data_IF_453791388912
#
_entry.id   IF_453791388912
#
_cell.length_a   1.000
_cell.length_b   1.000
_cell.length_c   1.000
_cell.angle_alpha   90.00
_cell.angle_beta   90.00
_cell.angle_gamma   90.00
#
_symmetry.space_group_name_H-M   'P 1'
#
loop_
_entity.id
_entity.type
_entity.pdbx_description
1 polymer ?
#
# COMPACT_ATOMS: atom_id res chain seq x y z
N UNK A 1 12.55 1.66 0.34
CA UNK A 1 10.82 1.47 -0.60
C UNK A 1 11.22 0.52 -1.39
N UNK A 2 10.06 -0.45 -1.63
CA UNK A 2 9.72 -1.60 -2.57
C UNK A 2 8.48 -0.42 -3.32
N UNK A 3 8.84 -0.89 -4.90
CA UNK A 3 7.51 -0.43 -5.81
C UNK A 3 6.86 -1.74 -6.60
N UNK A 4 5.84 -1.70 -6.93
CA UNK A 4 5.21 -3.26 -8.00
C UNK A 4 6.12 -2.66 -9.26
N UNK A 5 5.63 -3.79 -10.47
CA UNK A 5 5.76 -2.92 -11.65
C UNK A 5 4.16 -2.20 -11.60
N UNK A 6 4.16 -1.23 -12.90
CA UNK A 6 3.27 -0.48 -13.51
C UNK A 6 1.93 -1.70 -13.89
N UNK A 7 0.97 -1.02 -13.45
CA UNK A 7 -0.25 -2.07 -14.08
C UNK A 7 -1.41 -0.75 -13.86
N UNK A 8 -2.27 -1.33 -15.18
CA UNK A 8 -3.70 -0.29 -15.38
C UNK A 8 -4.34 -0.88 -14.27
N UNK A 9 -4.92 -0.07 -13.48
CA UNK A 9 -6.22 -0.70 -12.63
C UNK A 9 -7.36 -0.74 -13.44
N UNK A 10 -7.74 -2.14 -13.03
CA UNK A 10 -8.90 -2.53 -13.85
C UNK A 10 -10.19 -3.44 -12.59
N UNK A 11 -11.38 -3.72 -13.38
CA UNK A 11 -12.14 -4.46 -12.59
C UNK A 11 -13.30 -3.39 -11.75
N UNK A 12 -13.91 -3.24 -11.04
CA UNK A 12 -14.69 -2.50 -9.56
C UNK A 12 -13.47 -1.61 -9.16
N UNK A 13 -11.93 -1.76 -9.51
CA UNK A 13 -11.33 -0.60 -8.62
C UNK A 13 -11.12 -1.33 -7.05
N UNK A 14 -11.73 -1.99 -6.70
CA UNK A 14 -11.55 -2.52 -5.28
C UNK A 14 -9.99 -3.62 -5.11
N UNK A 15 -8.98 -3.48 -4.32
CA UNK A 15 -7.82 -3.70 -4.25
C UNK A 15 -8.34 -4.34 -2.27
N UNK A 16 -7.80 -4.93 -2.33
CA UNK A 16 -7.43 -5.79 -1.02
C UNK A 16 -6.45 -6.76 -0.41
N UNK A 17 -5.93 -6.31 0.38
CA UNK A 17 -4.21 -6.97 0.71
C UNK A 17 -4.43 -6.83 2.02
N UNK A 18 -3.42 -7.61 2.49
CA UNK A 18 -3.32 -7.77 4.38
C UNK A 18 -1.80 -6.98 4.62
N UNK A 19 -1.83 -6.40 5.83
CA UNK A 19 -1.51 -5.48 6.79
C UNK A 19 -0.71 -6.14 8.10
N UNK A 20 0.42 -6.19 8.14
CA UNK A 20 0.85 -6.52 9.43
C UNK A 20 1.34 -5.21 9.90
N UNK A 21 1.97 -5.09 11.37
CA UNK A 21 3.52 -4.33 12.19
C UNK A 21 2.62 -2.82 12.49
N UNK A 22 4.35 -2.11 12.61
CA UNK A 22 3.61 -0.20 13.08
C UNK A 22 2.44 0.18 12.79
N UNK A 23 2.30 1.24 13.02
CA UNK A 23 0.88 2.46 12.56
C UNK A 23 1.77 3.17 12.71
N UNK A 24 2.41 3.83 11.54
CA UNK A 24 2.55 4.78 11.35
C UNK A 24 2.21 5.50 9.92
N UNK A 25 1.76 6.15 9.60
CA UNK A 25 1.18 6.10 7.84
C UNK A 25 2.58 7.11 7.14
N UNK A 26 3.04 8.07 8.12
CA UNK A 26 3.99 8.62 7.38
C UNK A 26 5.39 8.10 6.87
N UNK A 27 5.66 7.06 8.19
CA UNK A 27 7.22 6.25 8.08
C UNK A 27 6.99 4.69 7.39
N UNK A 28 5.54 4.27 7.34
CA UNK A 28 5.92 2.50 7.54
C UNK A 28 4.20 2.87 6.64
N UNK A 29 4.30 2.59 5.24
CA UNK A 29 2.74 2.39 5.18
C UNK A 29 2.81 1.85 3.45
N UNK A 30 1.82 1.08 3.29
CA UNK A 30 1.75 0.85 1.62
C UNK A 30 0.51 1.88 0.97
N UNK A 31 0.71 2.25 -0.70
CA UNK A 31 0.26 2.99 -0.82
C UNK A 31 0.21 2.79 -2.27
N UNK A 32 -1.22 2.59 -3.02
CA UNK A 32 -1.61 3.10 -4.45
C UNK A 32 -0.87 4.76 -4.74
N UNK A 33 -0.41 4.87 -6.15
CA UNK A 33 0.12 5.40 -7.00
C UNK A 33 0.42 5.26 -8.11
N UNK A 34 -0.20 6.55 -8.52
CA UNK A 34 -0.48 7.35 -9.85
C UNK A 34 0.41 7.28 -10.69
N UNK A 35 1.00 6.33 -11.98
CA UNK A 35 2.03 6.46 -12.47
C UNK A 35 2.91 7.69 -13.34
N UNK A 36 1.68 8.53 -13.77
CA UNK A 36 1.47 9.69 -14.46
C UNK A 36 2.21 11.50 -13.80
N UNK A 37 2.20 10.81 -12.40
CA UNK A 37 2.64 12.25 -11.74
C UNK A 37 3.40 12.01 -10.45
N UNK A 38 2.71 10.80 -10.12
CA UNK A 38 3.50 10.02 -8.55
C UNK A 38 2.92 10.10 -7.11
N UNK A 39 1.31 10.92 -7.73
CA UNK A 39 0.47 11.04 -6.58
C UNK A 39 -0.03 9.85 -6.19
N UNK A 40 0.37 9.77 -4.64
CA UNK A 40 -0.13 8.67 -3.35
C UNK A 40 -1.97 9.04 -3.69
N UNK A 41 -2.29 8.06 -4.01
CA UNK A 41 -3.76 8.05 -4.16
C UNK A 41 -4.76 7.55 -2.97
N UNK A 42 -4.26 6.70 -2.60
CA UNK A 42 -4.59 5.81 -1.21
C UNK A 42 -3.63 5.00 -0.52
N UNK A 43 -3.50 5.36 1.15
CA UNK A 43 -2.24 4.60 1.83
C UNK A 43 -3.14 4.16 2.81
N UNK A 44 -2.44 3.16 3.72
CA UNK A 44 -2.73 2.10 4.89
C UNK A 44 -1.50 2.20 4.98
N UNK A 45 -1.77 1.73 6.77
CA UNK A 45 -0.18 1.19 7.77
C UNK A 45 -1.28 0.34 8.53
N UNK A 46 -0.55 -0.18 9.46
CA UNK A 46 -0.72 -1.36 10.39
C UNK A 46 -1.20 -1.28 11.71
N UNK A 47 -1.44 -1.60 12.34
CA UNK A 47 -2.43 -1.25 13.77
C UNK A 47 -1.44 -1.72 15.07
N UNK A 48 0.14 -1.46 14.71
CA UNK A 48 0.81 -1.88 15.87
C UNK A 48 0.43 -3.21 16.55
N UNK A 49 0.16 -3.93 15.45
CA UNK A 49 -0.02 -5.51 15.80
C UNK A 49 0.38 -6.45 14.69
N UNK A 50 1.43 -7.40 14.63
CA UNK A 50 1.74 -8.52 13.92
C UNK A 50 0.64 -9.32 13.28
N UNK A 51 -0.58 -9.40 13.85
CA UNK A 51 -1.70 -9.98 13.81
C UNK A 51 -1.94 -9.12 11.49
N UNK A 52 -2.00 -9.72 10.58
CA UNK A 52 -2.75 -9.73 9.22
C UNK A 52 -3.72 -8.65 9.27
N UNK A 53 -4.23 -7.28 9.81
CA UNK A 53 -5.39 -6.90 9.45
C UNK A 53 -5.28 -6.60 7.41
N UNK A 54 -6.72 -7.42 7.23
CA UNK A 54 -7.34 -6.73 5.82
C UNK A 54 -7.69 -5.36 5.86
N UNK A 55 -6.78 -4.28 4.96
CA UNK A 55 -6.96 -3.48 4.11
C UNK A 55 -8.13 -3.56 2.89
N UNK A 56 -9.25 -3.17 2.60
CA UNK A 56 -10.43 -2.86 1.39
C UNK A 56 -10.05 -1.38 1.07
N UNK A 57 -9.51 -1.43 0.01
CA UNK A 57 -9.71 0.25 -1.00
C UNK A 57 -11.03 -0.08 -1.90
N UNK A 58 -11.39 0.62 -2.06
CA UNK A 58 -12.64 1.24 -3.21
C UNK A 58 -11.72 2.60 -3.64
N UNK A 59 -10.83 1.81 -5.09
CA UNK A 59 -10.19 2.88 -5.88
C UNK A 59 -11.07 3.03 -7.40
N UNK A 60 -12.53 2.46 -7.15
CA UNK A 60 -13.19 2.79 -8.67
C UNK A 60 -12.68 3.68 -9.60
N UNK A 61 -12.67 5.16 -8.71
CA UNK A 61 -12.34 6.48 -9.24
C UNK A 61 -11.29 6.47 -10.11
N UNK A 62 -10.51 5.68 -10.00
CA UNK A 62 -8.97 5.22 -10.99
C UNK A 62 -8.71 4.46 -11.93
N UNK A 63 -10.20 3.69 -12.01
CA UNK A 63 -9.88 2.25 -12.52
C UNK A 63 -9.74 2.96 -14.16
N UNK A 64 -9.07 2.22 -15.18
CA UNK A 64 -8.30 2.55 -16.24
C UNK A 64 -7.13 3.54 -16.19
N UNK A 65 -6.41 4.04 -15.13
CA UNK A 65 -5.71 4.57 -15.09
C UNK A 65 -4.10 3.91 -14.34
N UNK A 66 -3.08 4.14 -14.91
CA UNK A 66 -1.61 3.55 -14.84
C UNK A 66 -1.46 3.69 -13.32
N UNK A 67 -0.94 2.75 -12.32
CA UNK A 67 -0.55 2.48 -11.21
C UNK A 67 0.69 1.79 -10.65
N UNK A 68 0.86 1.75 -9.59
CA UNK A 68 1.54 0.92 -8.86
C UNK A 68 1.44 0.88 -7.37
N UNK A 69 1.81 -0.55 -7.03
CA UNK A 69 1.68 -0.24 -5.58
C UNK A 69 2.99 0.10 -4.92
N UNK A 70 3.05 0.90 -4.21
CA UNK A 70 4.44 1.42 -3.02
C UNK A 70 4.52 0.97 -1.76
N UNK A 71 5.80 0.54 -1.45
CA UNK A 71 5.40 0.24 0.22
C UNK A 71 7.20 1.07 1.09
N UNK A 72 6.73 1.77 1.91
CA UNK A 72 7.68 2.82 2.37
C UNK A 72 7.82 2.14 3.80
N UNK A 73 8.89 1.77 4.53
CA UNK A 73 9.80 1.74 5.35
C UNK A 73 10.94 2.41 5.62
N UNK A 74 10.48 3.68 6.25
CA UNK A 74 11.55 4.25 7.14
C UNK A 74 11.47 4.46 8.21
N UNK A 75 11.08 3.35 8.92
CA UNK A 75 11.51 3.26 10.79
C UNK A 75 13.01 3.18 11.09
N UNK A 76 13.64 4.21 11.28
CA UNK A 76 14.86 3.53 11.87
C UNK A 76 15.36 2.75 13.31
N UNK A 77 14.48 2.03 13.53
CA UNK A 77 14.84 0.98 14.74
C UNK A 77 14.62 -0.22 14.51
N UNK A 78 15.56 -0.89 14.76
CA UNK A 78 15.46 -2.42 14.78
C UNK A 78 14.07 -3.11 15.05
N UNK A 79 13.67 -3.84 14.00
CA UNK A 79 12.51 -4.68 14.07
C UNK A 79 11.65 -3.59 13.19
N UNK A 80 11.51 -3.45 11.51
CA UNK A 80 10.48 -2.96 10.57
C UNK A 80 10.66 -4.45 9.82
N UNK A 81 9.93 -5.48 9.82
CA UNK A 81 9.50 -6.62 8.83
C UNK A 81 8.02 -6.13 8.68
N UNK A 82 7.79 -5.68 7.70
CA UNK A 82 6.49 -5.63 7.03
C UNK A 82 6.59 -7.42 5.64
N UNK A 83 5.65 -8.43 6.36
CA UNK A 83 5.72 -9.47 5.97
C UNK A 83 4.36 -9.09 5.03
N UNK A 84 4.43 -9.72 3.69
CA UNK A 84 3.15 -9.68 3.11
C UNK A 84 3.12 -11.14 2.40
N UNK A 85 2.08 -11.52 2.21
CA UNK A 85 1.46 -12.61 1.15
C UNK A 85 0.49 -12.33 0.26
N UNK A 86 0.96 -13.02 -1.09
CA UNK A 86 0.19 -12.71 -2.21
C UNK A 86 -0.85 -14.20 -1.82
#
# INVERSE_FOLDING_TARGET
MLKSETFTLGGTGAIDFLIGGGNDINNLYVALVRASDGAELMKATGANNEAYNRIQWNAASYVGTLCYIKIVDSSTGGFGHLTWMM
#
